data_IF_157596188807
#
_entry.id   IF_157596188807
#
_cell.length_a   1.000
_cell.length_b   1.000
_cell.length_c   1.000
_cell.angle_alpha   90.00
_cell.angle_beta   90.00
_cell.angle_gamma   90.00
#
_symmetry.space_group_name_H-M   'P 1'
#
loop_
_entity.id
_entity.type
_entity.pdbx_description
1 polymer ?
#
# COMPACT_ATOMS: atom_id res chain seq x y z
N UNK A 1 9.47 9.49 10.47
CA UNK A 1 9.00 8.54 9.34
C UNK A 1 10.11 7.96 8.76
N UNK A 2 9.33 6.68 7.89
CA UNK A 2 9.84 5.33 7.32
C UNK A 2 10.37 5.61 5.85
N UNK A 3 10.12 5.43 5.27
CA UNK A 3 10.06 5.21 3.73
C UNK A 3 10.13 3.49 3.57
N UNK A 4 8.81 3.01 3.30
CA UNK A 4 8.81 1.20 3.15
C UNK A 4 8.13 1.03 1.90
N UNK A 5 8.97 0.10 1.43
CA UNK A 5 8.49 -0.78 -0.22
C UNK A 5 8.07 -1.74 -0.25
N UNK A 6 6.70 -2.10 -1.08
CA UNK A 6 5.86 -2.93 -1.30
C UNK A 6 5.60 -3.06 -2.31
N UNK A 7 4.98 -4.63 -2.88
CA UNK A 7 5.12 -4.77 -4.37
C UNK A 7 3.76 -5.55 -4.32
N UNK A 8 2.57 -5.09 -4.90
CA UNK A 8 1.09 -5.45 -5.16
C UNK A 8 0.86 -5.49 -6.50
N UNK A 9 -0.14 -6.34 -6.45
CA UNK A 9 -1.23 -6.56 -7.38
C UNK A 9 -1.70 -5.13 -8.07
N UNK A 10 -2.59 -4.35 -9.57
CA UNK A 10 -3.27 -3.64 -9.57
C UNK A 10 -3.90 -3.76 -8.58
N UNK A 11 -5.19 -5.01 -8.52
CA UNK A 11 -6.45 -5.22 -7.78
C UNK A 11 -6.29 -4.26 -6.72
N UNK A 12 -5.00 -5.13 -5.72
CA UNK A 12 -5.08 -5.24 -4.23
C UNK A 12 -4.38 -3.49 -3.96
N UNK A 13 -3.72 -2.90 -5.17
CA UNK A 13 -2.92 -1.72 -4.97
C UNK A 13 -4.59 -0.69 -4.79
N UNK A 14 -5.66 -0.09 -5.69
CA UNK A 14 -6.53 0.17 -6.15
C UNK A 14 -7.26 0.16 -4.42
N UNK A 15 -7.26 -0.85 -3.52
CA UNK A 15 -7.67 -0.72 -2.54
C UNK A 15 -7.24 0.04 -1.62
N UNK A 16 -5.72 -0.28 -1.70
CA UNK A 16 -4.75 -0.01 -0.61
C UNK A 16 -4.76 1.91 -1.19
N UNK A 17 -5.07 2.41 -2.01
CA UNK A 17 -4.56 3.88 -2.52
C UNK A 17 -5.81 4.55 -2.36
N UNK A 18 -6.76 4.06 -2.06
CA UNK A 18 -8.02 4.71 -0.97
C UNK A 18 -7.79 4.85 0.32
N UNK A 19 -7.38 4.09 0.88
CA UNK A 19 -7.14 4.23 1.86
C UNK A 19 -5.51 5.20 2.80
N UNK A 20 -4.92 4.93 1.68
CA UNK A 20 -3.86 6.44 1.90
C UNK A 20 -4.29 7.36 1.63
N UNK A 21 -4.88 8.29 0.89
CA UNK A 21 -5.57 8.81 0.37
C UNK A 21 -6.14 9.29 1.84
N UNK A 22 -7.14 8.30 2.32
CA UNK A 22 -7.97 8.79 3.66
C UNK A 22 -6.94 9.08 4.96
N UNK A 23 -6.24 8.62 4.82
CA UNK A 23 -5.15 8.53 6.24
C UNK A 23 -3.81 9.80 5.94
N UNK A 24 -4.34 10.20 4.59
CA UNK A 24 -3.09 11.57 4.90
C UNK A 24 -1.57 10.49 4.12
N UNK A 25 -1.51 9.64 3.77
CA UNK A 25 0.10 8.56 3.61
C UNK A 25 0.60 9.33 2.52
N UNK A 26 1.89 9.90 2.39
CA UNK A 26 2.23 10.06 1.07
C UNK A 26 2.87 8.39 0.73
N UNK A 27 2.55 8.56 -1.05
CA UNK A 27 2.88 7.48 -1.57
C UNK A 27 3.64 7.42 -2.62
N UNK A 28 4.22 6.74 -3.75
CA UNK A 28 4.81 6.57 -4.96
C UNK A 28 4.48 5.65 -5.64
N UNK A 29 3.61 5.06 -6.55
CA UNK A 29 3.21 4.00 -7.40
C UNK A 29 3.98 4.05 -8.99
N UNK A 30 4.99 3.03 -8.89
CA UNK A 30 5.52 2.83 -10.55
C UNK A 30 5.23 1.29 -10.97
N UNK A 31 5.21 1.27 -12.10
CA UNK A 31 4.80 -0.24 -12.75
C UNK A 31 5.96 -0.97 -12.95
N UNK A 32 6.24 -2.13 -12.42
CA UNK A 32 7.16 -2.94 -12.67
C UNK A 32 6.86 -3.62 -13.76
N UNK A 33 5.85 -4.35 -13.81
CA UNK A 33 5.62 -5.30 -14.90
C UNK A 33 4.34 -6.18 -14.90
N UNK A 34 3.48 -6.10 -16.02
CA UNK A 34 2.18 -6.18 -16.17
C UNK A 34 1.31 -5.84 -15.08
N UNK A 35 0.50 -6.50 -13.97
CA UNK A 35 -0.55 -6.40 -13.31
C UNK A 35 0.53 -5.98 -11.80
N UNK A 36 1.94 -5.82 -11.95
CA UNK A 36 2.39 -5.63 -10.49
C UNK A 36 2.92 -4.04 -10.29
N UNK A 37 2.47 -3.27 -9.51
CA UNK A 37 3.17 -2.19 -8.95
C UNK A 37 4.30 -2.32 -7.43
N UNK A 38 5.44 -1.47 -8.06
CA UNK A 38 6.25 -0.99 -6.61
C UNK A 38 5.50 -0.06 -5.90
N UNK A 39 4.93 0.25 -4.51
CA UNK A 39 4.81 1.23 -4.03
C UNK A 39 5.30 1.53 -2.95
N UNK A 40 5.98 2.49 -3.25
CA UNK A 40 6.93 3.27 -1.66
C UNK A 40 5.90 4.20 -0.91
N UNK A 41 6.12 4.31 0.23
CA UNK A 41 5.06 4.62 1.49
C UNK A 41 6.30 5.25 2.63
N UNK A 42 5.34 6.86 2.85
CA UNK A 42 6.41 7.23 3.53
C UNK A 42 5.65 7.33 4.71
N UNK A 43 5.58 6.52 6.00
CA UNK A 43 5.21 6.25 7.24
C UNK A 43 5.07 6.09 8.61
N UNK A 44 4.54 6.26 9.79
CA UNK A 44 5.36 5.79 10.81
C UNK A 44 5.12 4.87 11.19
N UNK A 45 6.25 3.83 12.18
CA UNK A 45 5.64 2.48 12.61
C UNK A 45 4.37 2.48 12.94
N UNK A 46 3.25 2.74 13.42
CA UNK A 46 2.19 2.59 13.88
C UNK A 46 1.29 2.95 12.51
N UNK A 47 1.67 3.83 11.36
CA UNK A 47 0.67 3.63 10.29
C UNK A 47 1.09 2.52 9.63
N UNK A 48 2.38 2.02 9.50
CA UNK A 48 2.85 0.53 8.51
C UNK A 48 1.87 -0.36 9.65
N UNK A 49 2.07 -0.44 10.92
CA UNK A 49 0.84 -1.66 11.52
C UNK A 49 -0.06 -1.48 10.70
N UNK A 50 -0.83 -0.93 10.74
CA UNK A 50 -2.10 -0.88 10.27
C UNK A 50 -2.12 -0.85 8.69
N UNK A 51 -1.43 -0.37 8.32
CA UNK A 51 -1.46 -0.35 6.42
C UNK A 51 -1.28 -2.53 6.40
N UNK A 52 -0.27 -3.20 6.90
CA UNK A 52 0.29 -4.43 6.99
C UNK A 52 -1.24 -5.02 7.42
N UNK A 53 -2.25 -4.87 8.51
CA UNK A 53 -3.15 -4.85 8.84
C UNK A 53 -4.60 -5.22 7.97
N UNK A 54 -4.53 -3.77 7.19
CA UNK A 54 -5.21 -3.40 6.14
C UNK A 54 -5.45 -4.40 4.85
N UNK A 55 -3.73 -4.77 4.64
CA UNK A 55 -3.51 -5.48 3.32
C UNK A 55 -3.68 -6.81 3.55
N UNK A 56 -3.46 -7.59 4.71
CA UNK A 56 -4.18 -8.49 5.43
C UNK A 56 -5.33 -8.79 4.94
N UNK A 57 -5.96 -8.17 5.73
CA UNK A 57 -7.55 -8.54 5.50
C UNK A 57 -8.11 -8.30 3.73
N UNK A 58 -7.37 -7.52 2.70
CA UNK A 58 -8.00 -7.60 1.66
C UNK A 58 -7.24 -8.67 0.87
N UNK A 59 -6.32 -9.23 1.32
CA UNK A 59 -5.88 -10.79 0.53
C UNK A 59 -6.65 -12.21 1.29
N UNK A 60 -7.49 -11.38 2.14
CA UNK A 60 -8.29 -12.77 2.69
C UNK A 60 -9.70 -12.61 2.28
N UNK A 61 -10.31 -11.33 1.72
CA UNK A 61 -11.66 -10.92 1.16
C UNK A 61 -11.13 -11.10 -0.57
N UNK A 62 -10.03 -10.93 -1.23
CA UNK A 62 -9.96 -11.10 -2.55
C UNK A 62 -9.30 -12.15 -2.71
#
# INVERSE_FOLDING_TARGET
>A
MKNYNIELSKNIWEHLRAYLQQNNIYYEASSIKGDLLHIQLRASEEQATDINLYLDFIYTIC
#
